data_IF_446863502284
#
_entry.id   IF_446863502284
#
_cell.length_a   1.000
_cell.length_b   1.000
_cell.length_c   1.000
_cell.angle_alpha   90.00
_cell.angle_beta   90.00
_cell.angle_gamma   90.00
#
_symmetry.space_group_name_H-M   'P 1'
#
loop_
_entity.id
_entity.type
_entity.pdbx_description
1 polymer ?
#
# COMPACT_ATOMS: atom_id res chain seq x y z
N UNK A 1 10.26 5.69 -1.73
CA UNK A 1 8.90 6.66 -1.14
C UNK A 1 7.88 5.93 -2.49
N UNK A 2 6.77 5.42 -2.71
CA UNK A 2 5.91 4.90 -3.32
C UNK A 2 4.65 5.68 -3.35
N UNK A 3 4.03 6.07 -4.37
CA UNK A 3 3.08 7.04 -4.94
C UNK A 3 1.87 6.06 -4.60
N UNK A 4 1.06 6.00 -3.36
CA UNK A 4 -0.13 5.47 -3.00
C UNK A 4 -1.86 5.27 -3.90
N UNK A 5 -2.14 4.29 -4.24
CA UNK A 5 -3.34 4.16 -5.35
C UNK A 5 -4.69 5.17 -4.66
N UNK A 6 -4.47 4.87 -3.41
CA UNK A 6 -6.08 4.98 -2.08
C UNK A 6 -6.81 6.08 -2.91
N UNK A 7 -6.67 7.38 -3.10
CA UNK A 7 -6.75 8.23 -3.64
C UNK A 7 -7.58 8.37 -5.02
N UNK A 8 -7.04 7.52 -5.89
CA UNK A 8 -6.98 7.29 -7.37
C UNK A 8 -8.05 6.12 -7.53
N UNK A 9 -8.90 5.28 -6.39
CA UNK A 9 -9.61 4.33 -6.46
C UNK A 9 -10.65 4.90 -5.67
N UNK A 10 -10.81 6.15 -4.67
CA UNK A 10 -11.64 6.13 -3.65
C UNK A 10 -11.88 6.00 -2.74
N UNK A 11 -11.01 5.29 -2.03
CA UNK A 11 -11.30 4.25 -0.94
C UNK A 11 -11.96 4.68 0.10
N UNK A 12 -12.95 3.82 0.84
CA UNK A 12 -14.23 4.54 1.06
C UNK A 12 -13.61 4.97 2.72
N UNK A 13 -12.70 4.49 3.19
CA UNK A 13 -11.97 5.19 4.40
C UNK A 13 -11.82 6.13 4.46
N UNK A 14 -12.03 7.14 3.45
CA UNK A 14 -11.72 8.67 3.32
C UNK A 14 -12.73 9.59 3.89
N UNK A 15 -13.94 8.05 3.91
CA UNK A 15 -15.55 9.25 3.91
C UNK A 15 -16.29 10.05 2.91
N UNK A 16 -16.21 11.30 3.67
CA UNK A 16 -17.20 12.48 2.79
C UNK A 16 -15.89 12.35 1.61
N UNK A 17 -14.49 12.60 1.67
CA UNK A 17 -13.79 12.89 0.48
C UNK A 17 -13.41 11.80 -0.31
N UNK A 18 -13.99 10.16 -0.07
CA UNK A 18 -13.84 9.62 -1.31
C UNK A 18 -14.84 9.69 -2.57
N UNK A 19 -16.01 10.52 -1.92
CA UNK A 19 -17.18 10.93 -3.05
C UNK A 19 -16.21 11.79 -3.86
N UNK A 20 -15.30 12.90 -3.76
CA UNK A 20 -14.78 13.80 -4.47
C UNK A 20 -13.46 13.00 -5.00
N UNK A 21 -13.01 11.96 -4.15
CA UNK A 21 -12.05 11.17 -5.07
C UNK A 21 -12.62 10.97 -6.02
N UNK A 22 -13.80 10.01 -6.09
CA UNK A 22 -14.56 9.26 -6.95
C UNK A 22 -14.55 10.01 -8.43
N UNK A 23 -15.27 11.67 -8.16
CA UNK A 23 -15.48 12.43 -8.93
C UNK A 23 -14.60 13.34 -9.94
N UNK A 24 -13.34 13.05 -8.97
CA UNK A 24 -12.22 14.15 -9.81
C UNK A 24 -11.08 13.12 -9.97
N UNK A 25 -10.91 11.83 -9.42
CA UNK A 25 -9.89 10.92 -9.89
C UNK A 25 -10.33 9.86 -10.26
N UNK A 26 -11.09 8.27 -9.53
CA UNK A 26 -11.37 7.20 -9.91
C UNK A 26 -12.36 7.37 -11.08
N UNK A 27 -13.02 8.21 -11.57
CA UNK A 27 -13.55 8.73 -13.65
C UNK A 27 -13.00 8.76 -14.33
N UNK A 28 -11.82 9.57 -13.85
CA UNK A 28 -11.11 10.44 -14.18
C UNK A 28 -9.60 10.25 -14.91
N UNK A 29 -8.90 8.96 -15.66
CA UNK A 29 -7.97 8.32 -15.93
C UNK A 29 -7.04 9.54 -16.20
N UNK A 30 -6.92 11.07 -17.10
CA UNK A 30 -6.21 11.85 -17.34
C UNK A 30 -5.50 12.99 -16.00
N UNK A 31 -6.52 13.26 -14.84
CA UNK A 31 -6.31 13.79 -13.49
C UNK A 31 -5.42 13.09 -12.57
N UNK A 32 -5.60 11.83 -13.07
CA UNK A 32 -4.60 10.47 -12.55
C UNK A 32 -3.16 10.69 -13.07
N UNK A 33 -2.96 10.74 -14.51
CA UNK A 33 -2.29 10.79 -14.94
C UNK A 33 -1.31 11.86 -15.08
N UNK A 34 -2.16 12.99 -14.71
CA UNK A 34 -1.17 14.52 -14.35
C UNK A 34 -0.66 14.43 -12.95
N UNK A 35 -1.11 13.79 -11.89
CA UNK A 35 -0.56 13.49 -10.32
C UNK A 35 0.63 12.23 -10.88
N UNK A 36 0.21 11.79 -11.71
CA UNK A 36 1.52 9.95 -11.31
C UNK A 36 3.00 11.50 -12.23
N UNK A 37 2.75 11.52 -13.30
CA UNK A 37 3.30 12.56 -13.61
C UNK A 37 4.53 13.76 -12.96
N UNK A 38 3.24 14.55 -12.03
CA UNK A 38 3.66 15.21 -11.40
C UNK A 38 4.54 14.81 -10.42
N UNK A 39 4.32 13.33 -9.74
CA UNK A 39 5.28 13.10 -8.72
C UNK A 39 6.52 12.36 -9.71
N UNK A 40 6.26 12.02 -10.61
CA UNK A 40 7.73 11.43 -11.36
C UNK A 40 8.70 12.71 -11.27
N UNK A 41 8.10 14.11 -11.42
CA UNK A 41 8.93 15.03 -11.86
C UNK A 41 9.55 15.98 -10.07
N UNK A 42 8.68 15.28 -9.56
CA UNK A 42 8.82 15.29 -8.05
C UNK A 42 10.03 14.08 -7.80
N UNK A 43 10.59 13.21 -8.47
CA UNK A 43 11.37 12.27 -7.65
C UNK A 43 10.79 10.62 -7.62
N UNK A 44 9.30 11.07 -7.54
CA UNK A 44 8.97 9.79 -7.52
C UNK A 44 9.04 8.46 -8.04
N UNK A 45 9.82 7.40 -7.98
CA UNK A 45 10.08 6.34 -9.21
C UNK A 45 9.34 5.46 -8.83
N UNK A 46 8.57 4.67 -8.12
CA UNK A 46 7.47 3.65 -7.75
C UNK A 46 6.07 3.92 -7.71
N UNK A 47 5.42 3.69 -7.60
CA UNK A 47 4.03 3.57 -7.54
C UNK A 47 2.63 2.27 -6.95
N UNK A 48 2.14 2.35 -6.18
CA UNK A 48 1.71 1.32 -5.34
C UNK A 48 0.23 1.16 -6.37
N UNK A 49 0.19 -0.16 -7.62
CA UNK A 49 -0.94 -0.66 -8.52
C UNK A 49 -1.83 -1.09 -8.18
N UNK A 50 -3.20 -1.11 -8.36
CA UNK A 50 -4.26 -2.13 -8.18
C UNK A 50 -4.40 -2.10 -9.90
N UNK A 51 -5.48 -3.18 -9.64
CA UNK A 51 -6.44 -4.07 -11.04
C UNK A 51 -7.60 -2.93 -11.01
N UNK A 52 -7.17 -1.55 -11.19
CA UNK A 52 -8.20 -0.41 -11.45
C UNK A 52 -8.65 -0.26 -12.99
N UNK A 53 -9.57 -0.29 -13.40
CA UNK A 53 -9.62 -0.07 -15.45
C UNK A 53 -8.73 1.81 -15.31
N UNK A 54 -9.04 3.09 -14.26
CA UNK A 54 -9.18 4.20 -14.53
C UNK A 54 -7.49 4.56 -13.85
N UNK A 55 -7.11 3.69 -12.91
CA UNK A 55 -5.76 4.02 -12.42
C UNK A 55 -4.79 3.22 -13.23
N UNK A 56 -4.83 2.27 -13.76
CA UNK A 56 -4.51 1.50 -15.00
C UNK A 56 -3.75 2.47 -16.09
N UNK A 57 -4.93 2.94 -16.83
CA UNK A 57 -4.86 3.77 -17.57
C UNK A 57 -4.42 5.09 -17.53
N UNK A 58 -4.66 5.60 -16.24
CA UNK A 58 -3.75 6.64 -16.19
C UNK A 58 -2.70 6.94 -16.55
N UNK A 59 -1.96 5.33 -15.28
CA UNK A 59 -0.47 4.80 -15.15
C UNK A 59 0.19 4.99 -16.45
N UNK A 60 -0.24 4.21 -17.79
CA UNK A 60 -0.48 4.00 -18.93
C UNK A 60 0.07 5.35 -19.60
N UNK A 61 -0.71 6.04 -19.66
CA UNK A 61 -0.67 7.67 -19.95
C UNK A 61 0.45 8.52 -19.33
N UNK A 62 0.99 7.69 -18.20
CA UNK A 62 1.98 8.56 -17.65
C UNK A 62 2.92 8.02 -18.24
N UNK A 63 3.76 6.43 -18.50
CA UNK A 63 4.32 6.21 -19.54
C UNK A 63 4.39 6.72 -20.61
N UNK A 64 3.66 6.54 -21.65
CA UNK A 64 3.34 7.40 -22.72
C UNK A 64 4.41 8.68 -23.10
N UNK A 65 4.15 9.40 -21.59
CA UNK A 65 4.64 10.75 -21.75
C UNK A 65 6.15 10.43 -20.74
N UNK A 66 6.46 9.41 -20.96
CA UNK A 66 7.91 9.23 -20.75
C UNK A 66 8.35 8.72 -19.02
N UNK A 67 7.43 8.80 -17.94
CA UNK A 67 7.55 8.19 -17.15
C UNK A 67 8.01 7.16 -17.14
N UNK A 68 9.44 6.96 -15.95
CA UNK A 68 10.11 5.61 -15.94
C UNK A 68 9.96 5.26 -13.93
N UNK A 69 8.86 4.51 -14.05
CA UNK A 69 7.98 4.15 -12.37
C UNK A 69 8.06 2.83 -12.38
N UNK A 70 8.77 2.09 -11.59
CA UNK A 70 8.43 0.64 -10.64
C UNK A 70 7.12 0.66 -10.42
N UNK A 71 6.12 -0.61 -10.73
CA UNK A 71 4.89 -1.23 -10.21
C UNK A 71 5.56 -2.05 -8.85
N UNK A 72 4.25 -1.06 -8.05
CA UNK A 72 4.36 -1.71 -6.64
C UNK A 72 3.09 -2.49 -6.57
N UNK A 73 2.24 -4.02 -7.02
CA UNK A 73 1.31 -4.08 -7.42
C UNK A 73 0.67 -5.18 -5.98
N UNK A 74 -0.28 -4.74 -5.88
CA UNK A 74 -1.83 -5.20 -4.92
C UNK A 74 -2.02 -6.16 -5.86
N UNK A 75 -2.03 -7.58 -5.64
CA UNK A 75 -2.59 -8.80 -6.26
C UNK A 75 -3.94 -9.49 -5.31
N UNK A 76 -5.08 -9.58 -5.70
CA UNK A 76 -5.98 -9.61 -5.26
C UNK A 76 -7.43 -8.28 -4.30
N UNK A 77 -6.80 -7.67 -4.80
CA UNK A 77 -7.99 -6.34 -4.66
C UNK A 77 -9.27 -6.77 -4.71
N UNK A 78 -9.83 -6.30 -3.80
CA UNK A 78 -11.77 -6.60 -3.72
C UNK A 78 -12.20 -5.59 -3.35
N UNK A 79 -13.58 -5.38 -3.84
CA UNK A 79 -14.38 -4.50 -3.35
C UNK A 79 -15.56 -4.91 -2.21
N UNK A 80 -14.42 -5.29 -1.18
CA UNK A 80 -15.54 -5.64 0.02
C UNK A 80 -15.45 -4.24 1.04
N UNK A 81 -16.00 -4.38 1.63
CA UNK A 81 -16.25 -3.06 2.53
C UNK A 81 -15.49 -3.26 3.74
N UNK A 82 -15.39 -2.06 3.62
CA UNK A 82 -13.98 -1.87 5.38
C UNK A 82 -14.39 -1.94 6.54
N UNK A 83 -15.90 -1.41 6.72
CA UNK A 83 -16.42 -1.09 7.73
C UNK A 83 -17.12 -2.69 8.74
N UNK A 84 -17.46 -3.98 7.81
CA UNK A 84 -18.00 -5.10 7.79
C UNK A 84 -17.70 -6.22 6.80
N UNK A 85 -15.88 -6.74 6.88
CA UNK A 85 -15.65 -7.03 5.15
C UNK A 85 -16.04 -8.36 5.48
N UNK A 86 -16.17 -8.83 4.44
CA UNK A 86 -16.47 -10.49 3.89
C UNK A 86 -15.59 -10.77 3.42
N UNK A 87 -14.50 -11.36 3.93
CA UNK A 87 -13.31 -12.30 3.89
C UNK A 87 -13.57 -12.95 3.32
N UNK A 88 -14.54 -14.00 3.09
CA UNK A 88 -14.90 -15.43 2.40
C UNK A 88 -15.16 -14.37 0.87
N UNK A 89 -15.43 -13.80 0.59
CA UNK A 89 -15.75 -12.91 -0.73
C UNK A 89 -14.51 -12.68 -1.60
N UNK A 90 -13.67 -11.78 -0.44
CA UNK A 90 -12.45 -11.25 -0.43
C UNK A 90 -11.25 -12.60 -1.62
N UNK A 91 -11.56 -13.72 -0.79
CA UNK A 91 -10.93 -15.09 -1.05
C UNK A 91 -11.24 -15.27 -2.78
N UNK A 92 -12.44 -14.71 -3.27
CA UNK A 92 -12.67 -15.06 -4.42
C UNK A 92 -12.67 -15.06 -5.18
N UNK A 93 -11.94 -13.58 -5.72
CA UNK A 93 -11.21 -12.26 -6.30
C UNK A 93 -10.41 -13.17 -7.64
N UNK A 94 -10.32 -13.08 -8.53
CA UNK A 94 -9.38 -13.52 -9.44
C UNK A 94 -7.85 -12.82 -9.42
N UNK A 95 -6.98 -12.87 -8.67
CA UNK A 95 -5.76 -12.62 -8.00
C UNK A 95 -5.07 -13.27 -9.30
N UNK A 96 -5.39 -14.43 -10.02
CA UNK A 96 -4.54 -15.20 -10.74
C UNK A 96 -4.15 -13.90 -12.34
N UNK A 97 -4.99 -13.55 -12.93
CA UNK A 97 -5.76 -12.00 -13.18
C UNK A 97 -4.57 -11.42 -13.37
N UNK A 98 -4.43 -11.00 -12.16
CA UNK A 98 -3.99 -9.74 -11.79
C UNK A 98 -2.23 -9.67 -11.50
N UNK A 99 -1.72 -11.22 -11.33
CA UNK A 99 -0.35 -11.48 -11.42
C UNK A 99 0.08 -11.00 -12.87
N UNK A 100 -0.46 -11.98 -13.79
CA UNK A 100 -0.65 -11.74 -15.45
C UNK A 100 -0.57 -9.92 -15.57
N UNK A 101 -1.36 -9.44 -15.53
CA UNK A 101 -1.40 -7.91 -16.20
C UNK A 101 -0.14 -7.44 -15.60
N UNK A 102 0.18 -7.58 -13.81
CA UNK A 102 1.34 -6.84 -13.35
C UNK A 102 2.58 -7.55 -13.90
N UNK A 103 2.57 -8.75 -14.39
CA UNK A 103 4.11 -9.56 -15.21
C UNK A 103 4.23 -8.43 -16.55
N UNK A 104 3.42 -7.72 -16.84
CA UNK A 104 3.70 -7.05 -18.25
C UNK A 104 4.08 -5.54 -17.72
N UNK A 105 4.67 -4.98 -16.91
CA UNK A 105 4.89 -3.94 -15.97
C UNK A 105 6.66 -4.10 -15.61
N UNK A 106 7.29 -3.06 -15.43
CA UNK A 106 8.65 -3.12 -14.75
C UNK A 106 7.90 -3.49 -13.24
N UNK A 107 7.52 -4.58 -13.15
CA UNK A 107 6.62 -5.10 -11.56
C UNK A 107 8.04 -5.50 -10.60
N UNK A 108 8.73 -4.97 -9.56
CA UNK A 108 9.91 -5.50 -8.86
C UNK A 108 9.42 -6.49 -7.44
N UNK A 109 7.98 -5.73 -7.56
CA UNK A 109 6.88 -6.32 -6.16
C UNK A 109 6.06 -6.04 -6.09
N UNK A 110 5.16 -7.37 -5.84
CA UNK A 110 3.98 -8.09 -5.85
C UNK A 110 3.40 -8.56 -4.20
N UNK A 111 2.35 -7.59 -4.00
CA UNK A 111 1.84 -7.68 -2.75
C UNK A 111 0.13 -8.27 -2.17
N UNK A 112 0.45 -9.29 -2.01
CA UNK A 112 -1.03 -10.02 -1.50
C UNK A 112 -1.99 -8.79 -0.94
N UNK A 113 -3.39 -8.52 -1.27
CA UNK A 113 -4.01 -7.26 -0.08
C UNK A 113 -4.97 -8.15 1.26
N UNK A 114 -4.86 -6.95 1.63
CA UNK A 114 -5.14 -6.96 2.74
C UNK A 114 -5.97 -7.93 3.33
N UNK A 115 -7.38 -7.88 2.19
CA UNK A 115 -8.77 -8.66 2.86
C UNK A 115 -8.21 -10.33 2.44
N UNK A 116 -7.23 -10.83 1.75
CA UNK A 116 -7.04 -11.82 1.59
C UNK A 116 -6.43 -12.21 3.07
N UNK A 117 -5.11 -11.85 3.03
CA UNK A 117 -4.35 -11.79 3.76
C UNK A 117 -4.93 -11.98 5.58
N UNK A 118 -5.78 -10.95 5.89
CA UNK A 118 -6.59 -10.60 7.24
C UNK A 118 -7.56 -12.07 7.15
N UNK A 119 -8.21 -12.19 6.02
CA UNK A 119 -8.98 -13.71 6.33
C UNK A 119 -8.03 -14.71 6.85
N UNK A 120 -6.76 -14.68 6.96
CA UNK A 120 -5.98 -15.82 7.30
C UNK A 120 -6.49 -17.40 7.23
N UNK A 121 -6.26 -17.20 5.59
CA UNK A 121 -6.05 -18.48 4.73
C UNK A 121 -5.35 -18.56 4.19
N UNK A 122 -4.31 -19.06 5.40
CA UNK A 122 -2.80 -19.38 5.03
C UNK A 122 -2.62 -20.07 3.70
N UNK A 123 -3.40 -21.55 4.09
CA UNK A 123 -2.99 -22.48 2.15
C UNK A 123 -3.39 -21.18 1.14
N UNK A 124 -4.15 -20.53 0.82
CA UNK A 124 -4.65 -19.16 -0.11
C UNK A 124 -3.50 -18.89 -0.10
N UNK A 125 -3.18 -18.02 0.98
CA UNK A 125 -1.94 -16.60 1.00
C UNK A 125 -0.52 -17.59 -0.02
N UNK A 126 -0.45 -18.80 0.90
CA UNK A 126 0.75 -19.42 0.42
C UNK A 126 0.99 -19.93 -1.19
N UNK A 127 -0.33 -20.08 -1.49
CA UNK A 127 -0.65 -20.88 -3.12
C UNK A 127 -0.46 -19.10 -4.39
N UNK A 128 -0.80 -18.10 -3.72
CA UNK A 128 -0.94 -16.98 -4.38
C UNK A 128 0.65 -16.32 -4.26
N UNK A 129 1.37 -16.26 -3.19
CA UNK A 129 2.97 -16.33 -2.88
C UNK A 129 3.87 -16.66 -3.82
N UNK A 130 3.52 -18.20 -3.61
CA UNK A 130 4.08 -18.99 -4.38
C UNK A 130 4.45 -18.98 -6.00
N UNK A 131 3.32 -18.25 -6.32
CA UNK A 131 2.72 -17.72 -7.93
C UNK A 131 3.48 -16.49 -8.01
N UNK A 132 3.59 -15.51 -7.15
CA UNK A 132 3.91 -14.61 -7.01
C UNK A 132 5.72 -14.90 -7.38
N UNK A 133 6.19 -15.33 -6.65
CA UNK A 133 7.44 -16.13 -6.85
C UNK A 133 7.83 -17.04 -7.69
N UNK A 134 7.13 -17.04 -8.54
CA UNK A 134 7.20 -17.85 -10.40
C UNK A 134 7.44 -17.11 -10.97
N UNK A 135 7.21 -15.58 -11.14
CA UNK A 135 7.91 -14.46 -11.45
C UNK A 135 8.65 -13.68 -11.25
N UNK A 136 9.43 -12.80 -11.93
CA UNK A 136 10.44 -12.09 -11.68
C UNK A 136 10.91 -10.94 -10.64
N UNK A 137 9.39 -10.80 -9.87
CA UNK A 137 9.03 -9.85 -8.77
C UNK A 137 9.22 -10.86 -7.24
N UNK A 138 9.78 -9.91 -6.73
CA UNK A 138 9.50 -9.96 -5.17
C UNK A 138 8.35 -9.98 -4.64
N UNK A 139 7.86 -10.79 -3.50
CA UNK A 139 6.65 -11.08 -2.90
C UNK A 139 6.79 -10.56 -1.98
N UNK A 140 5.19 -9.98 -0.91
CA UNK A 140 5.01 -9.40 -0.07
C UNK A 140 3.64 -9.69 0.60
N UNK A 141 3.36 -9.22 1.93
CA UNK A 141 1.50 -9.44 2.15
C UNK A 141 1.33 -7.78 2.71
N UNK A 142 0.08 -7.17 2.47
CA UNK A 142 -0.48 -6.58 3.23
C UNK A 142 -1.21 -6.92 4.22
N UNK A 143 -2.04 -6.10 5.32
CA UNK A 143 -2.10 -5.92 6.33
C UNK A 143 -2.90 -4.88 7.02
N UNK A 144 -4.26 -5.15 6.98
CA UNK A 144 -4.78 -4.06 8.19
C UNK A 144 -4.83 -3.90 9.58
N UNK A 145 -4.48 -4.94 10.16
CA UNK A 145 -4.14 -5.72 11.83
C UNK A 145 -2.84 -5.92 11.90
N UNK A 146 -1.89 -5.22 11.92
CA UNK A 146 -0.39 -5.20 12.18
C UNK A 146 0.25 -5.86 13.42
N UNK A 147 -0.94 -5.94 14.51
CA UNK A 147 -0.28 -6.62 15.83
C UNK A 147 -0.76 -8.23 15.52
N UNK A 148 -2.07 -8.06 15.31
CA UNK A 148 -2.57 -9.68 15.11
C UNK A 148 -1.89 -10.45 14.46
N UNK A 149 -1.72 -9.76 12.63
CA UNK A 149 -0.98 -10.24 11.53
C UNK A 149 0.38 -11.03 12.10
N UNK A 150 1.03 -9.70 12.71
CA UNK A 150 2.56 -10.21 12.93
C UNK A 150 2.40 -10.67 14.39
N UNK A 151 1.57 -11.64 15.20
CA UNK A 151 1.60 -12.45 15.75
C UNK A 151 1.37 -14.08 15.66
N UNK A 152 0.47 -13.85 14.13
CA UNK A 152 0.24 -14.89 13.85
C UNK A 152 1.41 -15.95 12.90
N UNK A 153 2.20 -14.85 12.43
CA UNK A 153 3.01 -15.18 11.18
C UNK A 153 4.50 -15.47 11.84
N UNK A 154 4.82 -15.36 13.27
CA UNK A 154 6.06 -15.75 13.54
C UNK A 154 6.25 -17.01 13.92
N UNK A 155 5.58 -18.39 13.89
CA UNK A 155 5.60 -19.22 13.71
C UNK A 155 4.87 -19.95 12.91
N UNK A 156 4.71 -19.57 11.56
CA UNK A 156 3.29 -19.86 10.68
C UNK A 156 4.43 -19.94 8.96
N UNK A 157 4.64 -20.90 8.54
CA UNK A 157 5.05 -21.48 6.95
C UNK A 157 5.14 -20.28 6.71
N UNK A 158 4.31 -19.89 6.17
CA UNK A 158 4.50 -18.39 5.34
C UNK A 158 5.14 -17.37 4.89
N UNK A 159 5.80 -17.67 6.31
CA UNK A 159 6.44 -16.55 6.22
C UNK A 159 8.11 -16.57 5.82
N UNK A 160 8.45 -17.83 5.18
CA UNK A 160 9.63 -18.10 4.57
C UNK A 160 8.87 -18.18 3.11
N UNK A 161 7.57 -17.71 3.00
CA UNK A 161 7.52 -17.33 1.39
C UNK A 161 7.38 -15.95 0.72
N UNK A 162 7.86 -14.82 1.88
CA UNK A 162 7.88 -13.39 1.51
C UNK A 162 8.81 -12.29 2.11
N UNK A 163 8.90 -11.55 1.70
CA UNK A 163 10.09 -10.83 1.88
C UNK A 163 9.82 -9.17 2.02
N UNK A 164 8.60 -9.03 1.89
CA UNK A 164 8.01 -7.44 2.51
C UNK A 164 6.20 -7.15 3.12
N UNK A 165 6.61 -6.80 3.94
CA UNK A 165 5.47 -6.46 4.76
C UNK A 165 5.26 -5.30 4.65
N UNK A 166 4.16 -4.63 4.28
CA UNK A 166 3.32 -3.36 3.96
C UNK A 166 2.24 -3.22 5.35
N UNK A 167 2.11 -2.50 5.91
CA UNK A 167 1.73 -2.20 7.38
C UNK A 167 1.39 -0.82 7.76
N UNK A 168 -0.09 -0.62 8.39
CA UNK A 168 -0.24 0.78 8.73
C UNK A 168 0.86 0.98 9.90
N UNK A 169 1.14 2.25 9.73
CA UNK A 169 2.02 3.06 10.63
C UNK A 169 1.79 4.15 10.96
N UNK A 170 0.97 4.93 11.69
CA UNK A 170 1.14 6.18 11.70
C UNK A 170 1.03 6.91 13.16
N UNK A 171 1.24 8.09 13.58
CA UNK A 171 1.45 8.56 15.08
C UNK A 171 0.46 8.37 15.76
N UNK A 172 -0.72 8.32 15.17
CA UNK A 172 -2.26 8.36 15.72
C UNK A 172 -2.90 6.97 16.52
N UNK A 173 -2.13 5.42 15.80
CA UNK A 173 -2.25 4.50 15.64
C UNK A 173 -3.85 4.18 14.92
N UNK A 174 -4.06 4.83 14.11
CA UNK A 174 -5.80 4.86 13.20
C UNK A 174 -5.34 4.15 11.91
N UNK A 175 -6.31 3.14 12.00
CA UNK A 175 -6.67 2.06 11.40
C UNK A 175 -5.63 1.11 11.39
N UNK A 176 -5.28 1.32 13.09
CA UNK A 176 -3.84 -0.05 13.42
C UNK A 176 -4.38 -0.52 14.45
N UNK A 177 -4.43 -2.13 14.84
CA UNK A 177 -4.88 -3.02 15.57
C UNK A 177 -4.29 -2.77 16.62
N UNK A 178 -3.74 -1.35 16.87
CA UNK A 178 -2.73 -0.99 18.25
C UNK A 178 -3.85 0.09 19.07
N UNK A 179 -4.14 -0.04 20.82
CA UNK A 179 -5.16 1.05 20.99
C UNK A 179 -4.29 2.43 20.74
N UNK A 180 -3.12 2.46 20.86
CA UNK A 180 -1.88 3.57 20.94
C UNK A 180 -0.96 3.50 20.67
N UNK A 181 -0.20 4.22 20.17
CA UNK A 181 1.15 4.02 19.90
C UNK A 181 2.24 5.62 20.09
N UNK A 182 1.92 5.21 21.66
CA UNK A 182 2.89 5.43 22.29
C UNK A 182 4.24 5.05 22.50
N UNK A 183 5.44 5.80 22.89
CA UNK A 183 6.70 4.97 23.07
C UNK A 183 6.75 3.61 23.28
N UNK A 184 6.59 3.35 24.43
CA UNK A 184 6.28 1.85 25.46
C UNK A 184 6.08 0.97 23.59
N UNK A 185 4.36 0.75 23.40
CA UNK A 185 3.90 0.65 22.29
C UNK A 185 4.70 0.24 21.26
N UNK A 186 4.99 1.52 21.30
CA UNK A 186 6.29 1.72 19.56
C UNK A 186 7.65 0.72 19.99
N UNK A 187 7.76 0.48 21.25
CA UNK A 187 9.12 -0.51 21.39
C UNK A 187 8.70 -1.88 21.33
N UNK A 188 7.56 -2.16 21.92
CA UNK A 188 7.01 -3.88 21.64
C UNK A 188 6.71 -4.11 20.45
N UNK A 189 6.40 -3.27 19.54
CA UNK A 189 6.08 -3.42 18.41
C UNK A 189 7.18 -3.71 17.10
N UNK A 190 7.99 -2.52 17.42
CA UNK A 190 9.43 -2.85 16.92
C UNK A 190 9.85 -3.84 17.36
N UNK A 191 9.91 -4.45 18.14
CA UNK A 191 10.66 -6.18 18.88
C UNK A 191 10.19 -6.87 17.74
N UNK A 192 9.10 -6.42 17.77
CA UNK A 192 7.90 -8.15 17.24
C UNK A 192 8.15 -7.70 15.67
N UNK A 193 8.21 -6.78 14.89
CA UNK A 193 8.57 -6.56 13.44
C UNK A 193 10.03 -6.99 13.55
N UNK A 194 11.08 -6.46 13.76
CA UNK A 194 11.78 -6.54 13.63
C UNK A 194 12.52 -8.45 13.83
N UNK A 195 11.22 -9.08 14.71
CA UNK A 195 11.69 -10.31 14.46
C UNK A 195 11.36 -11.06 13.31
N UNK A 196 10.46 -10.54 12.71
CA UNK A 196 9.81 -11.24 11.10
C UNK A 196 11.25 -11.46 10.35
N UNK A 197 12.42 -10.82 10.05
CA UNK A 197 13.38 -10.17 9.24
C UNK A 197 12.55 -9.99 8.09
N UNK A 198 11.44 -8.99 7.72
CA UNK A 198 11.22 -8.18 6.69
C UNK A 198 11.63 -7.09 6.03
N UNK A 199 11.07 -6.89 5.18
CA UNK A 199 11.73 -5.29 4.57
C UNK A 199 9.98 -4.55 5.17
N UNK A 200 10.32 -3.50 5.80
CA UNK A 200 8.74 -2.68 5.74
C UNK A 200 8.37 -1.83 4.93
N UNK A 201 7.03 -1.82 4.53
CA UNK A 201 6.69 -0.92 4.06
C UNK A 201 5.48 0.07 4.66
N UNK A 202 5.32 1.03 5.31
CA UNK A 202 4.72 1.74 6.22
C UNK A 202 3.92 2.33 5.22
N UNK A 203 2.33 2.22 5.18
CA UNK A 203 1.32 2.64 4.67
C UNK A 203 0.47 3.17 5.32
N UNK A 204 -0.46 3.95 5.27
CA UNK A 204 -1.64 5.07 6.39
C UNK A 204 -0.96 6.21 6.78
N UNK A 205 0.23 6.36 6.81
CA UNK A 205 1.54 7.34 7.31
C UNK A 205 0.63 8.83 7.68
N UNK A 206 0.12 9.11 6.78
CA UNK A 206 -1.22 10.12 7.42
C UNK A 206 -2.19 10.30 7.52
N UNK A 207 -2.68 8.98 8.20
CA UNK A 207 -3.80 8.61 9.03
C UNK A 207 -4.96 9.39 8.17
N UNK A 208 -5.35 8.39 7.24
CA UNK A 208 -6.45 8.80 6.04
C UNK A 208 -6.63 10.33 5.84
N UNK A 209 -5.32 11.14 5.78
CA UNK A 209 -5.46 12.77 5.53
C UNK A 209 -5.83 13.54 7.17
N UNK A 210 -5.91 13.06 7.91
CA UNK A 210 -5.65 13.24 9.70
C UNK A 210 -4.57 14.08 9.88
N UNK A 211 -3.37 13.61 9.85
CA UNK A 211 -2.32 14.47 10.07
C UNK A 211 -2.12 14.84 8.74
N UNK A 212 -1.07 16.30 8.85
CA UNK A 212 -0.32 16.91 8.59
C UNK A 212 0.68 16.07 7.97
N UNK A 213 1.48 16.60 6.33
CA UNK A 213 2.47 15.70 5.66
C UNK A 213 3.55 16.12 6.73
N UNK A 214 3.73 17.37 7.51
CA UNK A 214 5.43 17.58 8.29
C UNK A 214 4.97 16.74 9.46
N UNK A 215 3.81 16.32 9.98
CA UNK A 215 3.78 15.51 11.90
C UNK A 215 3.85 14.78 11.30
N UNK A 216 3.85 14.26 10.21
CA UNK A 216 3.32 12.56 9.87
C UNK A 216 4.82 12.00 9.17
N UNK A 217 5.54 13.13 8.63
CA UNK A 217 6.82 12.38 7.91
C UNK A 217 8.46 12.87 9.23
N UNK A 218 7.56 13.61 10.07
CA UNK A 218 8.76 13.81 11.33
C UNK A 218 8.80 12.63 12.25
N UNK A 219 7.32 12.09 12.25
CA UNK A 219 7.13 10.68 13.03
C UNK A 219 7.56 9.73 12.48
N UNK A 220 7.86 9.49 11.03
CA UNK A 220 8.30 8.66 9.89
C UNK A 220 10.10 8.19 9.84
N UNK A 221 10.27 9.81 10.40
CA UNK A 221 11.63 9.57 10.86
C UNK A 221 12.20 9.17 12.16
N UNK A 222 11.29 9.00 12.79
CA UNK A 222 11.91 8.38 14.33
C UNK A 222 11.63 6.64 14.17
N UNK A 223 11.31 5.97 13.32
CA UNK A 223 11.24 4.99 12.90
C UNK A 223 12.07 4.13 12.06
N UNK A 224 13.61 3.64 12.82
CA UNK A 224 14.57 2.71 12.36
C UNK A 224 14.04 1.72 11.44
N UNK A 225 13.05 1.00 11.91
CA UNK A 225 12.38 -0.21 11.65
C UNK A 225 11.59 -0.19 9.89
N UNK A 226 11.42 1.17 9.28
CA UNK A 226 10.84 1.26 8.30
C UNK A 226 11.58 1.38 6.91
N UNK A 227 11.70 0.40 5.84
CA UNK A 227 12.51 0.86 4.63
C UNK A 227 12.28 1.34 3.81
N UNK A 228 10.56 1.25 3.62
CA UNK A 228 9.72 2.04 2.50
C UNK A 228 8.61 3.08 2.88
N UNK A 229 8.29 3.99 2.36
CA UNK A 229 6.91 4.54 2.79
C UNK A 229 6.06 4.61 1.63
N UNK A 230 4.99 4.46 1.55
CA UNK A 230 3.68 4.71 0.43
C UNK A 230 2.73 5.72 0.83
N UNK A 231 2.15 6.42 0.39
CA UNK A 231 1.37 7.36 0.87
C UNK A 231 0.53 8.27 -0.47
N UNK A 232 -0.86 8.13 -0.32
CA UNK A 232 -1.83 8.90 -1.65
C UNK A 232 -1.73 10.35 -1.26
N UNK A 233 -1.79 10.80 -2.52
CA UNK A 233 -2.05 12.58 -3.40
C UNK A 233 -2.91 12.29 -3.98
N UNK A 234 -3.76 13.44 -3.87
CA UNK A 234 -5.17 13.41 -4.35
C UNK A 234 -5.22 15.06 -5.48
N UNK A 235 -4.14 15.81 -5.46
CA UNK A 235 -3.95 16.89 -6.54
C UNK A 235 -2.34 17.36 -6.59
N UNK A 236 -1.87 17.27 -7.66
CA UNK A 236 -0.52 18.11 -8.00
C UNK A 236 -0.05 19.24 -6.90
N UNK A 237 -1.03 20.16 -6.46
CA UNK A 237 -0.22 20.74 -5.13
C UNK A 237 0.22 19.73 -4.29
N UNK A 238 -0.65 18.78 -3.82
CA UNK A 238 0.08 17.87 -2.83
C UNK A 238 1.06 16.88 -3.05
N UNK A 239 0.67 16.63 -4.48
CA UNK A 239 2.54 15.72 -4.95
C UNK A 239 3.62 17.05 -4.24
N UNK A 240 3.65 18.13 -4.90
CA UNK A 240 4.74 19.23 -4.78
C UNK A 240 4.95 19.40 -3.09
N UNK A 241 4.14 19.90 -2.29
CA UNK A 241 3.98 19.93 -0.81
C UNK A 241 4.94 18.64 -0.08
N UNK A 242 4.13 17.52 -0.23
CA UNK A 242 4.37 16.17 0.16
C UNK A 242 5.83 15.49 0.13
N UNK A 243 6.37 15.38 -1.10
CA UNK A 243 6.78 15.15 -1.58
C UNK A 243 8.05 15.77 -1.22
N UNK A 244 7.87 17.22 -1.09
CA UNK A 244 9.19 18.34 -1.16
C UNK A 244 9.33 18.12 0.59
N UNK A 245 8.67 17.83 1.61
CA UNK A 245 8.44 17.69 3.29
C UNK A 245 9.43 15.93 2.98
N UNK A 246 8.60 15.16 2.34
CA UNK A 246 9.49 14.18 2.56
C UNK A 246 10.98 13.77 2.19
N UNK A 247 11.48 14.27 1.29
CA UNK A 247 13.17 14.84 0.90
C UNK A 247 13.95 15.43 1.42
N UNK A 248 13.49 15.93 2.59
CA UNK A 248 14.02 17.25 3.49
C UNK A 248 14.24 16.40 4.94
N UNK A 249 13.50 15.29 5.01
CA UNK A 249 13.78 14.53 6.22
C UNK A 249 15.22 13.28 6.39
#
# INVERSE_FOLDING_TARGET
>A
MILGNAPFIAEPYFGHRSRLYDLDLHRNPDAIADIIIESYNHGVRAINLVNDDALIKGFDMALDEGCDMKVVATVGKSDVDYMNPNYDVAKEVDWGDDIELFDNYDCPLMLVDEFIVDGYDWNLTSNILSQINDTSAASGLITAFPNKTTDLLMDNPVLDLFDYYMIPINKLAYMMDIPSFLPKERQEFKVKIEKLDKKIIATRILAAGILKPAEAFDFLNTLDYVDLVTFGVASKKEVVEDVTILKNI
#
